data_IF_367536486851
#
_entry.id   IF_367536486851
#
_cell.length_a   1.000
_cell.length_b   1.000
_cell.length_c   1.000
_cell.angle_alpha   90.00
_cell.angle_beta   90.00
_cell.angle_gamma   90.00
#
_symmetry.space_group_name_H-M   'P 1'
#
loop_
_entity.id
_entity.type
_entity.pdbx_description
1 polymer ?
#
# COMPACT_ATOMS: atom_id res chain seq x y z
N UNK A 1 5.70 10.21 0.99
CA UNK A 1 4.47 10.97 2.21
C UNK A 1 5.66 11.64 2.87
N UNK A 2 5.31 13.02 2.00
CA UNK A 2 6.12 14.11 2.89
C UNK A 2 5.11 14.77 3.65
N UNK A 3 4.06 14.30 3.93
CA UNK A 3 3.33 14.74 4.93
C UNK A 3 2.53 13.89 6.15
N UNK A 4 3.21 12.75 6.14
CA UNK A 4 3.43 11.91 6.98
C UNK A 4 1.62 10.97 7.31
N UNK A 5 0.96 10.97 6.26
CA UNK A 5 -0.23 10.46 6.06
C UNK A 5 -0.43 9.07 6.73
N UNK A 6 0.44 8.46 6.49
CA UNK A 6 0.58 6.65 7.25
C UNK A 6 0.64 6.92 8.50
N UNK A 7 1.05 7.48 8.93
CA UNK A 7 0.74 7.76 10.60
C UNK A 7 0.34 8.65 11.55
N UNK A 8 -0.53 9.88 10.72
CA UNK A 8 -1.23 10.68 11.11
C UNK A 8 -2.39 10.95 10.54
N UNK A 9 -2.53 10.16 9.72
CA UNK A 9 -4.71 9.88 9.29
C UNK A 9 -5.52 8.82 9.47
N UNK A 10 -6.31 8.96 9.91
CA UNK A 10 -7.29 7.42 9.59
C UNK A 10 -7.17 6.89 8.37
N UNK A 11 -7.77 7.99 7.48
CA UNK A 11 -7.47 7.44 6.05
C UNK A 11 -6.38 7.85 5.11
N UNK A 12 -5.42 7.28 4.64
CA UNK A 12 -4.16 8.20 4.57
C UNK A 12 -4.24 7.89 2.78
N UNK A 13 -4.13 8.58 2.33
CA UNK A 13 -3.66 8.25 0.58
C UNK A 13 -2.47 8.94 0.37
N UNK A 14 -1.89 7.56 -0.77
CA UNK A 14 -0.68 7.99 -0.56
C UNK A 14 -0.42 7.49 -2.34
N UNK A 15 -0.23 8.62 -3.61
CA UNK A 15 0.06 8.29 -4.76
C UNK A 15 1.40 7.41 -4.94
N UNK A 16 0.63 6.44 -6.24
CA UNK A 16 1.85 5.54 -6.99
C UNK A 16 1.98 5.44 -7.94
N UNK A 17 2.62 4.68 -9.03
CA UNK A 17 1.81 4.55 -10.11
C UNK A 17 2.13 2.51 -10.60
N UNK A 18 1.48 2.45 -11.82
CA UNK A 18 1.28 1.22 -12.27
C UNK A 18 2.18 0.30 -13.24
N UNK A 19 2.58 1.33 -13.89
CA UNK A 19 3.79 1.13 -15.00
C UNK A 19 5.20 0.89 -14.70
N UNK A 20 5.76 0.97 -15.63
CA UNK A 20 7.01 1.02 -15.79
C UNK A 20 7.82 1.93 -15.09
N UNK A 21 9.02 2.17 -14.32
CA UNK A 21 9.57 3.50 -14.08
C UNK A 21 9.96 3.74 -15.93
N UNK A 22 10.17 5.20 -15.32
CA UNK A 22 10.85 5.93 -16.61
C UNK A 22 12.18 6.35 -16.93
N UNK A 23 13.13 5.93 -17.44
CA UNK A 23 14.21 5.90 -17.28
C UNK A 23 14.88 6.59 -18.87
N UNK A 24 16.38 7.61 -18.36
CA UNK A 24 16.88 8.11 -19.35
C UNK A 24 17.90 7.71 -19.12
N UNK A 25 18.76 6.35 -19.90
CA UNK A 25 20.31 6.00 -20.06
C UNK A 25 21.15 7.01 -20.23
N UNK A 26 21.04 8.22 -20.92
CA UNK A 26 22.11 9.73 -20.65
C UNK A 26 22.31 10.00 -19.39
N UNK A 27 21.55 10.36 -19.32
CA UNK A 27 21.42 11.15 -17.36
C UNK A 27 21.47 9.95 -16.80
N UNK A 28 21.66 8.63 -16.61
CA UNK A 28 22.21 7.46 -16.00
C UNK A 28 23.56 7.45 -16.39
N UNK A 29 24.35 7.67 -17.33
CA UNK A 29 25.83 8.25 -17.59
C UNK A 29 25.93 9.34 -16.60
N UNK A 30 25.65 10.59 -16.87
CA UNK A 30 26.52 11.75 -16.10
C UNK A 30 26.19 11.27 -14.74
N UNK A 31 25.20 10.37 -14.07
CA UNK A 31 25.75 10.18 -12.69
C UNK A 31 26.45 9.32 -12.54
N UNK A 32 27.31 8.57 -13.33
CA UNK A 32 28.38 7.40 -13.39
C UNK A 32 29.64 8.51 -13.35
N UNK A 33 29.72 9.66 -14.34
CA UNK A 33 30.60 10.47 -14.46
C UNK A 33 30.60 11.54 -13.24
N UNK A 34 29.59 11.80 -12.64
CA UNK A 34 29.61 12.72 -11.59
C UNK A 34 30.54 12.09 -10.53
N UNK A 35 30.41 10.96 -10.39
CA UNK A 35 30.74 10.11 -9.17
C UNK A 35 30.03 8.95 -8.29
N UNK A 36 29.12 8.77 -8.76
CA UNK A 36 27.62 7.52 -8.09
C UNK A 36 28.23 6.28 -8.47
N UNK A 37 28.21 5.76 -7.40
CA UNK A 37 28.26 4.02 -7.66
C UNK A 37 27.34 3.58 -7.70
N UNK A 38 26.83 3.69 -8.78
CA UNK A 38 24.76 2.78 -9.19
C UNK A 38 25.04 1.49 -8.13
N UNK A 39 25.85 0.70 -8.31
CA UNK A 39 26.48 -0.55 -7.85
C UNK A 39 25.78 -1.01 -6.24
N UNK A 40 26.54 0.04 -5.63
CA UNK A 40 26.62 0.24 -4.12
C UNK A 40 25.46 0.96 -3.19
N UNK A 41 25.21 2.64 -4.47
CA UNK A 41 24.57 3.35 -3.65
C UNK A 41 22.65 3.23 -4.22
N UNK A 42 22.49 2.43 -5.33
CA UNK A 42 21.43 2.19 -5.90
C UNK A 42 21.09 0.45 -5.98
N UNK A 43 22.03 -0.09 -6.46
CA UNK A 43 21.63 -1.41 -6.89
C UNK A 43 21.24 -2.32 -5.34
N UNK A 44 22.39 -2.56 -4.65
CA UNK A 44 22.29 -2.83 -3.64
C UNK A 44 21.29 -2.66 -2.35
N UNK A 45 21.12 -1.23 -2.60
CA UNK A 45 19.67 -0.60 -1.43
C UNK A 45 18.50 -0.34 -2.12
N UNK A 46 18.41 -1.41 -3.28
CA UNK A 46 16.88 -1.86 -3.87
C UNK A 46 16.59 -2.76 -2.68
N UNK A 47 15.05 -2.56 -2.24
CA UNK A 47 14.90 -4.06 -1.06
C UNK A 47 14.73 -4.91 -1.80
N UNK A 48 13.82 -5.01 -2.87
CA UNK A 48 13.12 -6.70 -3.41
C UNK A 48 14.79 -6.42 -4.32
N UNK A 49 15.65 -6.15 -4.64
CA UNK A 49 16.45 -6.56 -5.45
C UNK A 49 16.23 -6.78 -7.08
N UNK A 50 15.52 -5.92 -7.41
CA UNK A 50 14.52 -5.97 -8.89
C UNK A 50 15.67 -5.15 -10.01
N UNK A 51 16.95 -4.87 -9.51
CA UNK A 51 17.77 -3.98 -10.47
C UNK A 51 19.11 -4.59 -10.59
N UNK A 52 19.76 -4.49 -11.39
CA UNK A 52 20.76 -5.03 -12.32
C UNK A 52 21.96 -3.49 -12.76
N UNK A 53 22.69 -3.58 -12.69
CA UNK A 53 23.98 -2.87 -13.35
C UNK A 53 25.10 -3.82 -14.07
N UNK A 54 25.44 -3.66 -15.15
CA UNK A 54 26.55 -4.05 -15.77
C UNK A 54 27.66 -2.99 -15.86
N UNK A 55 27.86 -1.91 -15.62
CA UNK A 55 29.00 -1.54 -15.69
C UNK A 55 28.46 0.02 -17.01
N UNK A 56 27.53 -0.24 -17.65
CA UNK A 56 26.86 0.52 -18.37
C UNK A 56 25.89 1.01 -18.79
N UNK A 57 24.49 -0.30 -18.19
CA UNK A 57 23.22 -0.04 -18.36
C UNK A 57 22.62 -0.44 -17.07
N UNK A 58 21.50 -0.15 -16.95
CA UNK A 58 20.64 -0.10 -15.71
C UNK A 58 19.56 -0.88 -15.97
N UNK A 59 19.00 -2.04 -15.34
CA UNK A 59 17.95 -2.83 -15.94
C UNK A 59 17.29 -2.46 -14.75
N UNK A 60 15.77 -2.80 -15.36
CA UNK A 60 15.16 -2.74 -13.32
C UNK A 60 13.94 -3.67 -14.20
N UNK A 61 13.51 -4.08 -13.54
CA UNK A 61 11.98 -5.61 -13.48
C UNK A 61 11.54 -4.91 -12.44
N UNK A 62 10.52 -4.27 -13.62
CA UNK A 62 9.49 -3.16 -12.75
C UNK A 62 8.06 -4.14 -12.00
N UNK A 63 7.97 -5.39 -12.49
CA UNK A 63 7.20 -6.10 -11.69
C UNK A 63 7.53 -6.43 -10.33
N UNK A 64 8.73 -7.05 -10.34
CA UNK A 64 9.41 -6.88 -8.88
C UNK A 64 9.58 -5.57 -7.74
N UNK A 65 9.28 -4.59 -8.23
CA UNK A 65 9.54 -3.15 -7.85
C UNK A 65 8.01 -3.27 -6.63
N UNK A 66 8.62 -2.73 -5.71
CA UNK A 66 8.19 -1.88 -4.39
C UNK A 66 7.36 -0.51 -4.45
N UNK A 67 7.88 -0.06 -5.35
CA UNK A 67 7.81 1.81 -5.73
C UNK A 67 8.35 2.35 -4.08
N UNK A 68 9.37 1.64 -3.70
CA UNK A 68 9.92 2.47 -2.33
C UNK A 68 10.45 4.08 -2.39
N UNK A 69 10.71 4.67 -3.97
CA UNK A 69 11.24 5.69 -4.27
C UNK A 69 12.94 5.53 -4.14
N UNK A 70 13.82 4.79 -3.89
CA UNK A 70 15.09 5.12 -3.30
C UNK A 70 15.42 5.47 -4.66
N UNK A 71 15.75 4.90 -5.51
CA UNK A 71 16.10 4.35 -7.05
C UNK A 71 16.12 6.23 -7.36
N UNK A 72 14.56 6.84 -7.79
CA UNK A 72 14.22 7.38 -7.92
C UNK A 72 15.18 9.31 -6.98
N UNK A 73 14.39 9.14 -5.66
CA UNK A 73 15.13 9.98 -5.05
C UNK A 73 16.37 10.22 -5.15
N UNK A 74 17.52 8.70 -5.51
CA UNK A 74 18.92 9.28 -5.93
C UNK A 74 19.41 9.68 -6.97
N UNK A 75 18.26 9.32 -7.98
CA UNK A 75 19.00 9.53 -9.51
C UNK A 75 17.79 10.57 -9.85
N UNK A 76 16.77 11.46 -9.43
CA UNK A 76 15.99 11.82 -9.74
C UNK A 76 15.85 12.25 -11.27
N UNK A 77 17.01 13.17 -11.91
CA UNK A 77 16.92 13.91 -13.24
C UNK A 77 16.66 12.53 -14.44
N UNK A 78 17.15 11.10 -13.86
CA UNK A 78 17.47 9.97 -14.61
C UNK A 78 16.23 9.29 -14.57
N UNK A 79 15.48 8.69 -13.28
CA UNK A 79 14.56 7.88 -13.49
C UNK A 79 13.40 8.64 -12.80
N UNK A 80 12.15 8.56 -13.17
CA UNK A 80 11.07 9.05 -12.61
C UNK A 80 9.61 7.93 -12.72
N UNK A 81 8.98 8.50 -11.98
CA UNK A 81 7.43 7.73 -12.01
C UNK A 81 6.63 7.56 -13.45
N UNK A 82 6.14 6.23 -13.50
CA UNK A 82 5.46 5.79 -14.38
C UNK A 82 4.43 6.74 -15.03
N UNK A 83 3.23 6.50 -15.38
CA UNK A 83 2.35 7.57 -16.00
C UNK A 83 0.92 6.76 -16.07
N UNK A 84 1.05 5.70 -15.90
CA UNK A 84 -0.09 5.38 -15.28
C UNK A 84 -0.36 5.33 -14.05
N UNK A 85 -0.38 6.62 -13.33
CA UNK A 85 -1.09 7.12 -11.94
C UNK A 85 -1.74 7.12 -10.86
N UNK A 86 -1.97 6.89 -9.75
CA UNK A 86 -3.08 6.70 -8.77
C UNK A 86 -2.11 6.69 -7.22
N UNK A 87 -3.31 6.20 -6.77
CA UNK A 87 -2.76 6.34 -4.97
C UNK A 87 -3.12 5.02 -4.47
N UNK A 88 -2.37 4.22 -3.45
CA UNK A 88 -2.80 4.04 -2.18
C UNK A 88 -3.74 4.52 -1.15
N UNK A 89 -4.96 3.66 -1.01
CA UNK A 89 -5.77 4.08 0.09
C UNK A 89 -5.10 3.12 1.38
N UNK A 90 -4.79 3.77 2.42
CA UNK A 90 -4.45 3.22 3.70
C UNK A 90 -5.43 3.12 4.78
N UNK A 91 -5.66 2.22 6.05
CA UNK A 91 -6.40 2.88 7.03
C UNK A 91 -6.27 2.41 7.90
N UNK A 92 -6.69 3.19 9.33
CA UNK A 92 -6.07 3.15 10.84
C UNK A 92 -5.30 3.37 11.47
N UNK A 93 -4.51 4.39 11.11
CA UNK A 93 -3.33 5.20 11.55
C UNK A 93 -4.20 6.00 12.94
N UNK A 94 -3.63 5.75 14.26
CA UNK A 94 -3.64 6.74 15.42
C UNK A 94 -2.29 6.52 16.23
N UNK A 95 -2.30 7.83 16.99
CA UNK A 95 -1.57 8.22 18.64
C UNK A 95 -1.78 6.51 19.13
N UNK A 96 -0.97 6.61 20.45
CA UNK A 96 -0.97 5.42 21.38
C UNK A 96 -2.19 4.96 21.81
N UNK A 97 -3.21 5.85 22.56
CA UNK A 97 -4.39 6.54 23.34
C UNK A 97 -5.15 5.25 22.52
N UNK A 98 -6.49 3.99 22.70
CA UNK A 98 -5.87 3.66 23.90
C UNK A 98 -5.30 2.43 24.03
N UNK A 99 -5.21 1.27 22.58
CA UNK A 99 -4.92 0.17 22.43
C UNK A 99 -3.67 0.16 21.11
N UNK A 100 -2.43 1.19 21.44
CA UNK A 100 -1.27 1.14 20.71
C UNK A 100 -1.09 2.03 19.87
N UNK A 101 -0.19 2.41 19.28
CA UNK A 101 -0.15 2.77 18.36
C UNK A 101 -0.17 2.40 17.02
N UNK A 102 -0.66 2.62 15.76
CA UNK A 102 -1.00 2.00 14.80
C UNK A 102 -0.71 3.08 13.67
N UNK A 103 -0.35 2.11 12.53
CA UNK A 103 0.59 2.94 10.92
C UNK A 103 -0.78 2.48 10.54
N UNK A 104 -1.16 3.06 9.32
CA UNK A 104 -2.21 3.08 8.17
C UNK A 104 -2.12 1.67 7.84
N UNK A 105 -3.30 0.94 7.62
CA UNK A 105 -2.35 -0.43 6.71
C UNK A 105 -3.46 -0.52 5.54
N UNK A 106 -2.72 -1.35 4.48
CA UNK A 106 -2.85 -1.19 2.99
C UNK A 106 -4.88 -1.99 2.79
N UNK A 107 -5.75 -1.02 2.60
CA UNK A 107 -6.71 -1.44 2.41
C UNK A 107 -7.41 -1.37 0.89
N UNK A 108 -7.02 -0.54 0.32
CA UNK A 108 -6.85 -0.29 -1.58
C UNK A 108 -5.64 0.00 -2.17
N UNK A 109 -5.29 -1.06 -2.58
CA UNK A 109 -3.72 -1.11 -2.93
C UNK A 109 -3.19 -0.07 -4.26
N UNK A 110 -4.17 0.09 -5.26
CA UNK A 110 -4.50 0.94 -6.28
C UNK A 110 -5.93 1.41 -7.06
N UNK A 111 -6.01 2.90 -7.16
CA UNK A 111 -6.84 3.54 -7.14
C UNK A 111 -6.47 4.72 -8.43
N UNK A 112 -6.86 4.43 -9.73
CA UNK A 112 -6.96 5.21 -10.68
C UNK A 112 -6.25 6.90 -10.23
N UNK A 113 -6.06 7.71 -10.96
CA UNK A 113 -5.72 9.22 -10.42
C UNK A 113 -7.70 9.88 -10.81
N UNK A 114 -8.36 9.64 -12.32
CA UNK A 114 -8.93 9.74 -12.30
C UNK A 114 -10.41 9.42 -11.71
N UNK A 115 -10.44 8.25 -11.35
CA UNK A 115 -11.61 7.25 -10.01
C UNK A 115 -11.46 7.70 -8.52
N UNK A 116 -10.22 8.51 -8.32
CA UNK A 116 -9.85 8.70 -7.02
C UNK A 116 -10.45 9.41 -6.25
N UNK A 117 -11.32 10.54 -6.69
CA UNK A 117 -12.22 11.35 -6.10
C UNK A 117 -13.47 10.63 -5.67
N UNK A 118 -14.31 9.79 -6.56
CA UNK A 118 -15.28 8.91 -6.47
C UNK A 118 -15.45 7.77 -5.58
N UNK A 119 -14.13 7.26 -5.85
CA UNK A 119 -13.75 5.81 -4.87
C UNK A 119 -13.29 6.03 -3.37
N UNK A 120 -12.97 7.65 -3.02
CA UNK A 120 -12.92 8.03 -1.60
C UNK A 120 -14.16 8.35 -1.12
N UNK A 121 -14.85 8.84 -1.76
CA UNK A 121 -16.31 9.83 -1.06
C UNK A 121 -17.10 8.43 -0.93
N UNK A 122 -17.42 7.43 -1.80
CA UNK A 122 -17.99 6.04 -1.93
C UNK A 122 -17.43 5.03 -0.50
N UNK A 123 -15.84 5.00 -0.45
CA UNK A 123 -15.22 4.04 0.46
C UNK A 123 -15.58 5.17 1.82
N UNK A 124 -15.31 6.14 2.34
CA UNK A 124 -15.60 6.71 3.36
C UNK A 124 -16.97 6.50 3.81
N UNK A 125 -17.71 7.05 3.08
CA UNK A 125 -19.26 6.55 3.35
C UNK A 125 -19.48 5.43 3.91
N UNK A 126 -18.79 4.03 3.18
CA UNK A 126 -19.16 2.85 3.61
C UNK A 126 -18.49 2.60 4.87
N UNK A 127 -17.36 3.05 4.86
CA UNK A 127 -16.98 2.88 6.29
C UNK A 127 -17.29 3.82 7.63
N UNK A 128 -17.40 4.87 7.25
CA UNK A 128 -18.95 5.85 8.08
C UNK A 128 -19.74 4.95 8.45
N UNK A 129 -20.69 4.31 7.85
CA UNK A 129 -21.76 3.69 7.97
C UNK A 129 -21.64 2.85 9.00
N UNK A 130 -20.45 1.71 8.35
CA UNK A 130 -19.85 0.52 9.16
C UNK A 130 -19.58 1.02 10.83
N UNK A 131 -18.56 1.80 10.78
CA UNK A 131 -17.73 2.69 11.79
C UNK A 131 -19.09 2.80 12.82
N UNK A 132 -20.02 3.90 12.54
CA UNK A 132 -20.66 4.56 12.85
C UNK A 132 -21.56 3.90 13.76
N UNK A 133 -22.57 2.82 13.34
CA UNK A 133 -23.10 1.76 13.45
C UNK A 133 -22.60 0.80 14.74
N UNK A 134 -21.44 0.31 14.75
CA UNK A 134 -21.04 -0.98 15.28
C UNK A 134 -18.99 -0.03 16.56
N UNK A 135 -18.93 0.84 15.89
CA UNK A 135 -17.74 1.69 16.58
C UNK A 135 -18.55 1.77 18.23
N UNK A 136 -17.13 1.40 19.03
CA UNK A 136 -17.89 1.71 20.58
C UNK A 136 -17.48 3.33 20.85
N UNK A 137 -17.80 3.75 21.97
CA UNK A 137 -17.36 5.35 21.99
C UNK A 137 -16.44 5.31 22.34
N UNK A 138 -15.44 6.51 21.63
CA UNK A 138 -14.30 7.11 21.67
C UNK A 138 -13.43 5.96 20.91
N UNK A 139 -13.92 4.83 20.17
CA UNK A 139 -13.18 4.30 19.54
C UNK A 139 -12.74 4.41 18.21
N UNK A 140 -11.29 4.52 17.90
CA UNK A 140 -10.83 4.83 16.62
C UNK A 140 -11.44 3.72 15.65
N UNK A 141 -11.24 3.83 14.17
CA UNK A 141 -11.40 2.93 13.32
C UNK A 141 -10.40 1.96 12.97
N UNK A 142 -8.91 2.28 13.51
CA UNK A 142 -8.18 0.95 13.70
C UNK A 142 -8.30 0.05 14.76
N UNK A 143 -8.73 0.71 15.60
CA UNK A 143 -9.20 0.26 16.86
C UNK A 143 -10.24 -0.91 17.04
N UNK A 144 -11.18 -0.42 15.97
CA UNK A 144 -12.37 -1.26 15.57
C UNK A 144 -11.75 -2.70 14.55
N UNK A 145 -11.02 -2.07 13.64
CA UNK A 145 -10.88 -3.47 12.94
C UNK A 145 -10.06 -4.40 14.07
N UNK A 146 -8.68 -3.95 14.51
CA UNK A 146 -8.25 -4.84 15.74
C UNK A 146 -9.62 -5.71 16.87
N UNK A 147 -10.56 -5.06 16.86
CA UNK A 147 -11.70 -5.88 17.95
C UNK A 147 -12.62 -6.67 17.36
N UNK A 148 -13.01 -6.53 15.77
CA UNK A 148 -13.77 -7.43 15.37
C UNK A 148 -13.07 -7.59 14.11
N UNK A 149 -12.00 -7.39 13.77
CA UNK A 149 -10.90 -8.66 12.99
C UNK A 149 -11.76 -7.98 11.37
N UNK A 150 -9.94 -7.59 10.49
CA UNK A 150 -9.98 -7.32 9.29
C UNK A 150 -11.50 -8.17 8.40
N UNK A 151 -11.44 -9.22 8.28
CA UNK A 151 -12.36 -10.16 7.62
C UNK A 151 -14.27 -9.21 7.88
N UNK A 152 -14.49 -8.89 8.90
CA UNK A 152 -15.36 -8.59 9.35
C UNK A 152 -15.68 -7.18 8.94
N UNK A 153 -14.33 -6.37 8.89
CA UNK A 153 -14.64 -5.05 8.66
C UNK A 153 -14.83 -4.72 7.22
N UNK A 154 -13.92 -6.06 6.55
CA UNK A 154 -14.11 -5.98 4.78
C UNK A 154 -15.86 -6.18 4.33
N UNK A 155 -16.04 -7.05 5.21
CA UNK A 155 -17.28 -7.82 4.44
C UNK A 155 -18.21 -6.42 5.22
N UNK A 156 -18.35 -5.68 6.29
CA UNK A 156 -19.04 -4.52 6.30
C UNK A 156 -19.17 -3.52 5.73
N UNK A 157 -18.08 -3.45 4.83
CA UNK A 157 -17.36 -2.39 4.22
C UNK A 157 -17.66 -3.08 2.59
N UNK A 158 -17.86 -3.77 2.47
CA UNK A 158 -18.01 -4.95 1.31
C UNK A 158 -17.08 -4.72 0.18
N UNK A 159 -15.82 -4.68 0.71
CA UNK A 159 -14.62 -4.84 0.23
C UNK A 159 -14.05 -6.77 -0.14
N UNK A 160 -13.39 -7.02 -0.69
CA UNK A 160 -13.07 -8.83 -0.90
C UNK A 160 -11.41 -8.46 -0.19
N UNK A 161 -11.09 -9.30 0.55
CA UNK A 161 -9.75 -9.59 1.26
C UNK A 161 -8.69 -10.27 -0.44
N UNK A 162 -7.58 -9.05 -0.24
CA UNK A 162 -6.38 -9.45 -1.49
C UNK A 162 -5.13 -9.68 -0.89
N UNK A 163 -4.28 -9.90 -1.25
CA UNK A 163 -2.93 -10.49 -0.40
C UNK A 163 -2.30 -9.40 -0.03
N UNK A 164 -2.34 -8.19 -0.90
CA UNK A 164 -1.88 -7.23 -0.40
C UNK A 164 -2.04 -6.25 1.02
N UNK A 165 -3.89 -7.01 1.31
CA UNK A 165 -3.27 -6.23 2.59
C UNK A 165 -2.72 -6.69 4.07
N UNK A 166 -1.96 -7.56 3.73
CA UNK A 166 -1.10 -8.19 4.74
C UNK A 166 0.45 -8.45 4.30
N UNK A 167 1.12 -8.18 5.40
CA UNK A 167 2.74 -8.63 5.35
C UNK A 167 2.89 -9.66 5.06
N UNK A 168 2.37 -11.05 6.04
CA UNK A 168 2.66 -12.03 5.61
C UNK A 168 1.17 -12.99 6.44
N UNK A 169 0.50 -13.76 5.58
CA UNK A 169 -0.22 -14.86 6.30
C UNK A 169 -0.03 -14.73 7.93
N UNK A 170 -1.24 -15.30 8.81
CA UNK A 170 -1.32 -15.56 10.06
C UNK A 170 -0.51 -17.01 10.28
N UNK A 171 0.11 -16.95 11.40
CA UNK A 171 0.79 -17.87 12.02
C UNK A 171 1.02 -19.18 12.67
N UNK A 172 -1.21 -18.76 13.20
CA UNK A 172 -1.56 -19.69 13.80
C UNK A 172 -2.53 -20.21 13.81
N UNK A 173 -3.40 -21.62 13.80
CA UNK A 173 -4.50 -22.32 13.05
C UNK A 173 -5.82 -21.78 13.80
N UNK A 174 -5.84 -21.07 14.27
CA UNK A 174 -7.37 -20.60 15.04
C UNK A 174 -8.26 -19.78 13.78
N UNK A 175 -8.60 -20.59 12.72
CA UNK A 175 -9.27 -19.90 11.72
C UNK A 175 -11.12 -20.11 11.75
N UNK A 176 -11.67 -18.98 11.67
CA UNK A 176 -12.85 -19.07 11.80
C UNK A 176 -13.44 -18.98 10.25
N UNK A 177 -14.64 -20.36 10.42
CA UNK A 177 -15.13 -20.50 9.17
C UNK A 177 -16.70 -20.09 9.61
N UNK A 178 -16.70 -19.29 8.84
CA UNK A 178 -19.04 -19.18 8.78
C UNK A 178 -19.62 -20.76 8.30
N UNK A 179 -20.88 -20.45 9.27
CA UNK A 179 -21.35 -21.24 8.81
C UNK A 179 -22.07 -21.08 7.79
N UNK A 180 -21.99 -22.25 6.48
CA UNK A 180 -21.88 -22.20 5.22
C UNK A 180 -24.04 -22.41 5.38
N UNK A 181 -24.87 -21.30 4.84
CA UNK A 181 -26.07 -21.48 4.66
C UNK A 181 -26.09 -23.01 3.98
N UNK A 182 -26.14 -23.59 4.54
CA UNK A 182 -26.81 -25.39 4.01
C UNK A 182 -27.85 -24.58 3.13
N UNK A 183 -27.49 -25.10 2.04
CA UNK A 183 -28.64 -25.51 0.76
C UNK A 183 -29.70 -26.52 1.70
N UNK A 184 -30.16 -26.57 2.00
CA UNK A 184 -31.45 -27.52 2.41
C UNK A 184 -31.61 -28.80 1.17
N UNK A 185 -30.49 -29.25 1.01
CA UNK A 185 -30.58 -30.65 -0.32
C UNK A 185 -31.58 -31.43 0.49
N UNK A 186 -33.04 -31.35 -0.77
CA UNK A 186 -34.11 -32.39 -0.34
C UNK A 186 -33.42 -33.52 -0.58
N UNK A 187 -33.81 -34.35 0.59
CA UNK A 187 -33.74 -35.96 0.83
C UNK A 187 -35.27 -36.42 0.15
#
# INVERSE_FOLDING_TARGET
DCVAAKARADLSIIGTWKDDIRQDDEAIQQYVADGLDIQQDVVQHCPTKCMSWDGEKLAIDNRECVHCMHCINVMPKALRPGTETGATLLLGAKAPILQGALMSSVLVPFVPEDELEETIKELVSRIWDFWGEYGQNRERVGEMIQRVGMPTFLEGIGLDPIPEMISAPRDNPYIYFQEEEEEKGEA
#
